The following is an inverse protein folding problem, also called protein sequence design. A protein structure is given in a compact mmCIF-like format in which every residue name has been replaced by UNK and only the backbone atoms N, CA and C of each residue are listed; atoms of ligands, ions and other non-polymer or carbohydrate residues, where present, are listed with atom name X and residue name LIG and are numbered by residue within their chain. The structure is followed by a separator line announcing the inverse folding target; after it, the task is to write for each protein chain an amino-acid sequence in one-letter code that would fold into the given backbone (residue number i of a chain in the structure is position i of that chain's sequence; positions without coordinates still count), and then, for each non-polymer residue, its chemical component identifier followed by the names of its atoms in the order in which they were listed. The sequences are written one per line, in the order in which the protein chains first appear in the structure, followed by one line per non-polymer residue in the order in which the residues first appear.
data_IF_237835299507
#
_entry.id   IF_237835299507
#
_cell.length_a   1.000
_cell.length_b   1.000
_cell.length_c   1.000
_cell.angle_alpha   90.00
_cell.angle_beta   90.00
_cell.angle_gamma   90.00
#
_symmetry.space_group_name_H-M   'P 1'
#
loop_
_entity.id
_entity.type
_entity.pdbx_description
1 polymer ?
#
# COMPACT_ATOMS: atom_id res chain seq x y z
N UNK A 1 2.90 4.80 7.73
CA UNK A 1 4.16 5.57 6.34
C UNK A 1 5.30 5.73 6.96
N UNK A 2 5.81 5.59 8.24
CA UNK A 2 6.97 5.39 8.91
C UNK A 2 8.10 4.41 8.26
N UNK A 3 7.54 3.20 8.09
CA UNK A 3 8.35 1.80 7.48
C UNK A 3 8.63 2.15 6.29
N UNK A 4 7.77 2.44 5.15
CA UNK A 4 7.78 2.51 4.24
C UNK A 4 9.06 3.93 3.45
N UNK A 5 8.86 4.93 4.33
CA UNK A 5 10.12 6.14 4.29
C UNK A 5 11.25 5.26 4.92
N UNK A 6 11.38 4.91 5.75
CA UNK A 6 12.61 4.19 6.06
C UNK A 6 13.25 3.49 5.00
N UNK A 7 12.91 2.80 4.61
CA UNK A 7 13.11 1.70 3.47
C UNK A 7 13.39 2.23 2.49
N UNK A 8 12.15 3.22 1.45
CA UNK A 8 12.65 4.25 0.13
C UNK A 8 14.07 4.62 0.90
N UNK A 9 14.49 5.23 1.82
CA UNK A 9 15.36 6.20 2.21
C UNK A 9 16.70 5.64 2.29
N UNK A 10 16.41 4.16 2.75
CA UNK A 10 17.51 3.21 2.76
C UNK A 10 17.78 2.64 1.60
N UNK A 11 16.97 2.40 0.43
CA UNK A 11 17.32 1.60 -0.48
C UNK A 11 18.05 3.27 -1.95
N UNK A 12 17.53 4.16 -1.26
CA UNK A 12 18.52 5.36 -2.16
C UNK A 12 19.77 5.67 -1.51
N UNK A 13 20.12 5.28 -0.38
CA UNK A 13 21.22 5.48 0.10
C UNK A 13 22.40 4.35 -0.06
N UNK A 14 21.48 3.10 -0.87
CA UNK A 14 22.56 2.11 -0.90
C UNK A 14 22.78 2.22 -2.44
N UNK A 15 21.86 2.97 -3.15
CA UNK A 15 21.79 2.96 -4.51
C UNK A 15 22.85 4.15 -4.67
N UNK A 16 23.06 5.30 -3.43
CA UNK A 16 24.40 5.93 -4.08
C UNK A 16 25.44 5.67 -3.64
N UNK A 17 25.47 4.99 -2.74
CA UNK A 17 27.21 3.86 -2.77
C UNK A 17 26.91 3.02 -3.48
N UNK A 18 26.35 2.61 -4.49
CA UNK A 18 26.45 1.79 -5.46
C UNK A 18 26.85 2.41 -6.61
N UNK A 19 26.26 3.69 -7.05
CA UNK A 19 26.90 4.93 -7.53
C UNK A 19 28.20 5.09 -8.11
N UNK A 20 28.57 5.31 -6.66
CA UNK A 20 30.20 5.71 -6.00
C UNK A 20 31.05 5.04 -6.58
N UNK A 21 30.76 3.60 -5.73
CA UNK A 21 31.09 2.43 -6.18
C UNK A 21 32.30 1.96 -7.49
N UNK A 22 30.54 2.33 -8.16
CA UNK A 22 30.63 1.77 -9.84
C UNK A 22 31.73 3.09 -10.69
N UNK A 23 31.87 4.39 -10.24
CA UNK A 23 32.37 5.31 -10.91
C UNK A 23 34.19 4.58 -10.06
N UNK A 24 33.98 4.66 -9.44
CA UNK A 24 35.74 3.87 -8.68
C UNK A 24 36.11 3.10 -9.41
N UNK A 25 35.36 2.04 -9.53
CA UNK A 25 35.38 0.73 -10.17
C UNK A 25 35.75 1.30 -11.59
N UNK A 26 35.09 2.02 -12.07
CA UNK A 26 35.33 2.57 -13.71
C UNK A 26 36.37 3.47 -14.02
N UNK A 27 36.74 4.09 -12.73
CA UNK A 27 38.21 4.58 -12.32
C UNK A 27 39.71 3.61 -11.88
N UNK A 28 39.33 2.55 -12.27
CA UNK A 28 40.49 1.65 -12.10
C UNK A 28 40.98 1.39 -10.19
N UNK A 29 40.24 2.56 -9.19
CA UNK A 29 40.88 2.48 -8.03
C UNK A 29 40.11 1.45 -7.17
N UNK A 30 39.01 0.96 -7.37
CA UNK A 30 38.68 -0.54 -6.48
C UNK A 30 38.29 -1.59 -7.55
N UNK A 31 38.49 -2.81 -7.41
CA UNK A 31 37.50 -3.92 -8.21
C UNK A 31 36.18 -4.28 -7.75
N UNK A 32 35.32 -4.59 -9.08
CA UNK A 32 34.08 -4.56 -8.82
C UNK A 32 33.00 -5.70 -7.68
N UNK A 33 32.60 -5.73 -6.59
CA UNK A 33 32.37 -6.24 -5.73
C UNK A 33 33.18 -6.11 -4.40
N UNK A 34 33.96 -5.06 -4.53
CA UNK A 34 35.17 -4.98 -3.29
C UNK A 34 34.01 -4.28 -1.95
N UNK A 35 33.17 -4.54 -1.69
CA UNK A 35 32.52 -4.60 -0.51
C UNK A 35 33.33 -4.29 0.74
N UNK A 36 34.72 -5.06 0.73
CA UNK A 36 35.18 -4.42 1.98
C UNK A 36 35.71 -3.14 2.01
N UNK A 37 35.91 -2.01 1.11
CA UNK A 37 35.84 -0.64 1.12
C UNK A 37 35.39 0.03 1.73
N UNK A 38 33.65 -1.12 1.48
CA UNK A 38 32.60 0.10 2.38
C UNK A 38 32.60 -0.33 4.22
N UNK A 39 32.52 1.07 4.37
CA UNK A 39 32.02 0.74 6.37
C UNK A 39 30.42 -0.14 6.06
N UNK A 40 30.74 -0.81 7.75
CA UNK A 40 29.60 -2.02 7.78
C UNK A 40 28.11 -1.39 7.27
N UNK A 41 27.66 0.04 7.75
CA UNK A 41 26.62 0.63 7.41
C UNK A 41 26.31 0.47 5.78
N UNK A 42 27.50 0.98 4.76
CA UNK A 42 27.60 1.09 3.64
C UNK A 42 26.87 -0.57 2.87
N UNK A 43 27.62 -1.62 3.65
CA UNK A 43 27.47 -3.09 3.02
C UNK A 43 26.01 -3.36 3.41
N UNK A 44 25.34 -2.97 4.71
CA UNK A 44 23.75 -3.27 5.04
C UNK A 44 23.28 -2.86 3.93
N UNK A 45 23.36 -1.45 3.77
CA UNK A 45 22.49 -0.63 2.87
C UNK A 45 22.25 -1.08 1.09
N UNK A 46 23.95 -1.59 0.76
CA UNK A 46 24.34 -1.79 -0.42
C UNK A 46 23.40 -3.16 -0.58
N UNK A 47 23.03 -4.72 0.44
CA UNK A 47 22.53 -5.80 0.49
C UNK A 47 21.08 -5.45 1.14
N UNK A 48 20.60 -4.21 1.75
CA UNK A 48 19.57 -4.18 1.15
C UNK A 48 18.65 -3.47 -0.08
N UNK A 49 19.51 -2.86 -0.74
CA UNK A 49 18.86 -3.00 -2.05
C UNK A 49 19.28 -3.85 -2.83
N UNK A 50 20.20 -4.75 -2.92
CA UNK A 50 19.95 -6.34 -3.18
C UNK A 50 18.82 -6.75 -3.03
N UNK A 51 18.26 -7.25 -1.46
CA UNK A 51 17.03 -7.84 -1.11
C UNK A 51 15.54 -7.27 -1.80
N UNK A 52 15.80 -6.01 -2.37
CA UNK A 52 14.60 -5.17 -2.57
C UNK A 52 14.11 -5.47 -3.86
N UNK A 53 15.41 -5.62 -5.09
CA UNK A 53 15.65 -6.03 -5.73
C UNK A 53 14.91 -7.47 -6.34
N UNK A 54 15.16 -8.55 -5.67
CA UNK A 54 14.94 -9.74 -5.71
C UNK A 54 15.78 -10.58 -6.02
N UNK A 55 17.31 -10.23 -5.52
CA UNK A 55 18.57 -10.75 -5.67
C UNK A 55 19.90 -10.21 -4.71
N UNK A 56 19.39 -11.49 -3.60
CA UNK A 56 20.31 -11.13 -2.94
C UNK A 56 21.54 -11.88 -3.01
N UNK A 57 22.45 -12.06 -4.51
CA UNK A 57 24.11 -12.55 -3.98
C UNK A 57 24.12 -11.44 -5.58
N UNK A 58 23.30 -10.28 -5.86
CA UNK A 58 23.74 -9.20 -6.97
C UNK A 58 24.85 -8.25 -6.52
N UNK A 59 25.53 -8.00 -5.61
CA UNK A 59 26.73 -7.27 -5.21
C UNK A 59 27.60 -8.20 -4.93
N UNK A 60 27.71 -9.50 -5.66
CA UNK A 60 29.16 -10.62 -4.70
C UNK A 60 30.30 -10.62 -5.93
N UNK A 61 31.89 -10.63 -5.49
CA UNK A 61 32.78 -10.99 -6.10
C UNK A 61 32.20 -11.53 -7.36
N UNK A 62 32.59 -11.68 -8.53
CA UNK A 62 32.48 -12.59 -9.86
C UNK A 62 31.17 -12.22 -10.20
N UNK A 63 30.46 -11.51 -9.65
CA UNK A 63 29.22 -11.22 -10.65
C UNK A 63 29.29 -9.89 -11.74
N UNK A 64 28.48 -9.76 -13.09
CA UNK A 64 28.65 -9.08 -13.65
C UNK A 64 28.33 -7.25 -13.04
N UNK A 65 28.36 -6.11 -13.66
CA UNK A 65 28.31 -5.18 -13.19
C UNK A 65 26.50 -4.68 -12.92
N UNK A 66 26.07 -5.60 -11.87
CA UNK A 66 24.47 -5.21 -12.46
C UNK A 66 23.71 -3.90 -11.39
N UNK A 67 23.67 -3.07 -11.96
CA UNK A 67 23.02 -1.95 -11.09
C UNK A 67 21.62 -1.94 -10.80
N UNK A 68 21.16 -1.32 -9.76
CA UNK A 68 20.26 -1.75 -8.92
C UNK A 68 18.76 -1.52 -10.09
N UNK A 69 17.98 -2.34 -9.68
CA UNK A 69 16.67 -2.73 -10.78
C UNK A 69 15.78 -1.39 -11.05
N UNK A 70 15.25 -0.48 -9.71
CA UNK A 70 14.53 0.10 -9.53
C UNK A 70 15.01 1.94 -9.53
N UNK A 71 16.34 2.09 -9.59
CA UNK A 71 16.88 3.16 -10.36
C UNK A 71 18.12 2.91 -10.80
N UNK A 72 17.95 3.29 -11.93
CA UNK A 72 19.27 2.68 -13.04
C UNK A 72 20.08 3.77 -13.00
N UNK A 73 19.99 5.04 -12.84
CA UNK A 73 20.35 6.18 -13.52
C UNK A 73 20.38 7.45 -12.51
N UNK A 74 21.59 8.11 -12.91
CA UNK A 74 21.57 9.33 -11.41
C UNK A 74 20.63 10.22 -11.65
N UNK A 75 20.18 10.36 -12.67
CA UNK A 75 19.36 11.61 -13.64
C UNK A 75 17.55 11.31 -13.34
N UNK A 76 17.23 10.16 -13.05
CA UNK A 76 16.37 9.16 -12.33
C UNK A 76 16.12 9.75 -10.47
N UNK A 77 17.39 9.56 -9.93
CA UNK A 77 17.50 10.14 -8.52
C UNK A 77 16.61 10.74 -7.73
N UNK A 78 16.37 12.36 -8.66
CA UNK A 78 15.12 13.30 -7.98
C UNK A 78 14.27 12.58 -8.23
N UNK A 79 13.64 12.36 -8.83
CA UNK A 79 11.99 11.21 -9.19
C UNK A 79 11.78 10.76 -7.58
N UNK A 80 12.94 9.96 -7.56
CA UNK A 80 12.38 8.78 -6.11
C UNK A 80 13.14 10.01 -4.73
N UNK A 81 13.78 11.01 -4.85
CA UNK A 81 13.53 11.73 -3.88
C UNK A 81 12.32 12.47 -3.79
N UNK A 82 11.84 12.83 -4.52
CA UNK A 82 10.27 13.70 -4.92
C UNK A 82 9.42 12.53 -4.02
N UNK A 83 9.39 11.45 -4.01
CA UNK A 83 8.58 10.34 -4.14
C UNK A 83 8.95 10.17 -2.39
N UNK A 84 9.40 10.30 -1.98
CA UNK A 84 10.14 10.28 -0.23
C UNK A 84 9.91 11.29 -0.03
N UNK A 85 9.75 12.72 -0.30
CA UNK A 85 9.38 13.97 0.39
C UNK A 85 8.03 13.66 0.04
N UNK A 86 6.96 13.46 -0.58
CA UNK A 86 5.71 13.43 -0.32
C UNK A 86 5.61 12.74 0.56
N UNK A 87 5.74 11.16 0.75
CA UNK A 87 5.34 10.20 1.89
C UNK A 87 5.85 10.79 3.43
N UNK A 88 7.26 11.89 3.13
CA UNK A 88 7.32 12.50 4.72
C UNK A 88 5.89 13.93 4.49
N UNK A 89 5.45 13.97 3.85
CA UNK A 89 4.63 15.31 3.75
C UNK A 89 3.05 14.50 4.44
N UNK A 90 3.37 13.43 3.77
CA UNK A 90 1.44 12.54 3.95
C UNK A 90 1.90 12.04 5.61
N UNK A 91 2.94 12.08 6.02
CA UNK A 91 3.28 11.37 7.52
C UNK A 91 3.43 12.44 8.41
N UNK A 92 2.87 13.46 8.70
CA UNK A 92 2.75 14.05 10.22
C UNK A 92 2.75 13.75 11.30
N UNK A 93 3.84 13.39 12.25
CA UNK A 93 3.69 12.84 13.49
C UNK A 93 2.93 13.61 14.26
N UNK A 94 2.71 15.02 14.42
CA UNK A 94 2.04 16.05 15.32
C UNK A 94 0.96 15.54 15.01
N UNK A 95 0.18 15.39 14.28
CA UNK A 95 -1.02 14.99 13.57
C UNK A 95 -1.43 13.11 14.05
N UNK A 96 -0.44 12.53 14.47
CA UNK A 96 -0.57 11.07 14.43
C UNK A 96 0.20 10.22 15.41
N UNK A 97 0.53 10.77 16.67
CA UNK A 97 1.44 10.37 17.83
C UNK A 97 1.36 8.98 18.40
N UNK A 98 0.29 8.56 17.90
CA UNK A 98 0.09 7.03 18.01
C UNK A 98 0.28 5.91 16.99
N UNK A 99 0.80 6.41 16.08
CA UNK A 99 0.67 5.82 14.91
C UNK A 99 -0.13 4.68 14.40
N UNK A 100 -1.39 4.71 15.06
CA UNK A 100 -2.53 4.25 14.71
C UNK A 100 -4.04 4.61 13.77
N UNK A 101 -3.50 5.73 13.84
CA UNK A 101 -4.55 6.28 12.39
C UNK A 101 -4.45 5.80 11.31
N UNK A 102 -5.52 5.16 10.81
CA UNK A 102 -5.43 4.37 9.37
C UNK A 102 -5.20 5.72 8.36
N UNK A 103 -4.36 5.79 7.40
CA UNK A 103 -4.62 6.81 6.50
C UNK A 103 -5.50 6.62 5.45
N UNK A 104 -6.55 7.17 5.10
CA UNK A 104 -7.76 7.21 4.00
C UNK A 104 -7.35 6.96 2.80
N UNK A 105 -6.58 7.51 2.34
CA UNK A 105 -6.44 6.90 1.15
C UNK A 105 -4.63 6.76 0.55
N UNK A 106 -4.01 5.82 0.18
CA UNK A 106 -3.22 5.64 -0.26
C UNK A 106 -2.34 6.62 -1.42
N UNK A 107 -1.51 6.71 -1.93
CA UNK A 107 -0.64 7.17 -3.29
C UNK A 107 -1.14 6.49 -4.28
N UNK A 108 -1.62 7.10 -5.31
CA UNK A 108 -2.31 6.48 -6.43
C UNK A 108 -1.41 6.57 -7.60
N UNK A 109 -1.65 5.31 -8.10
CA UNK A 109 -1.00 5.55 -9.97
C UNK A 109 -2.27 5.20 -10.41
N UNK A 110 -2.14 6.47 -11.50
CA UNK A 110 -3.56 6.43 -12.40
C UNK A 110 -2.41 6.00 -13.99
N UNK A 111 -2.93 5.53 -14.77
CA UNK A 111 -2.31 5.03 -15.85
C UNK A 111 -3.70 5.15 -16.96
N UNK A 112 -3.68 5.31 -18.36
CA UNK A 112 -4.55 4.99 -19.36
C UNK A 112 -4.29 3.78 -19.87
N UNK A 113 -5.13 2.95 -20.97
CA UNK A 113 -4.58 2.01 -21.63
C UNK A 113 -6.37 1.61 -22.30
N UNK A 114 -5.96 1.06 -23.88
CA UNK A 114 -6.41 0.92 -25.23
C UNK A 114 -7.19 -0.41 -24.80
N UNK A 115 -6.28 -1.13 -23.88
CA UNK A 115 -7.01 -2.53 -23.81
C UNK A 115 -6.67 -2.80 -22.22
N UNK A 116 -7.79 -2.50 -21.88
CA UNK A 116 -7.51 -2.53 -19.74
C UNK A 116 -7.52 -3.91 -19.47
N UNK A 117 -8.01 -4.69 -19.97
CA UNK A 117 -7.99 -6.20 -19.54
C UNK A 117 -6.78 -6.21 -19.61
N UNK A 118 -5.79 -6.40 -20.46
CA UNK A 118 -4.26 -6.26 -20.59
C UNK A 118 -3.46 -5.63 -19.52
N UNK A 119 -3.69 -4.76 -19.22
CA UNK A 119 -3.30 -3.75 -18.31
C UNK A 119 -3.33 -3.98 -16.77
N UNK A 120 -4.92 -4.65 -16.42
CA UNK A 120 -5.22 -5.05 -15.37
C UNK A 120 -4.49 -6.43 -14.82
N UNK A 121 -4.50 -7.14 -15.48
CA UNK A 121 -3.38 -8.07 -15.80
C UNK A 121 -1.77 -8.04 -15.00
N UNK A 122 -1.24 -7.39 -15.83
CA UNK A 122 -0.27 -6.57 -15.82
C UNK A 122 0.39 -6.53 -13.76
N UNK A 123 -1.26 -6.15 -13.03
CA UNK A 123 -0.88 -5.66 -11.82
C UNK A 123 -1.21 -6.47 -10.79
N UNK A 124 -1.79 -8.12 -11.25
CA UNK A 124 -1.65 -9.27 -10.38
C UNK A 124 0.05 -9.42 -9.84
N UNK A 125 0.36 -10.16 -8.94
CA UNK A 125 1.34 -10.41 -8.18
C UNK A 125 2.66 -11.37 -8.26
N UNK A 126 2.94 -11.54 -9.74
CA UNK A 126 3.81 -12.13 -10.84
C UNK A 126 4.28 -10.83 -11.78
N UNK A 127 3.64 -10.01 -11.88
CA UNK A 127 4.22 -8.75 -12.98
C UNK A 127 4.69 -7.57 -12.96
N UNK A 128 5.11 -7.47 -11.48
CA UNK A 128 5.91 -6.06 -11.10
C UNK A 128 6.60 -5.65 -12.09
N UNK A 129 7.72 -6.30 -12.85
CA UNK A 129 8.40 -5.29 -14.06
C UNK A 129 7.82 -4.54 -14.64
N UNK A 130 6.59 -4.93 -15.18
CA UNK A 130 5.67 -3.72 -16.24
C UNK A 130 4.89 -2.64 -15.19
N UNK A 131 4.93 -2.78 -14.00
CA UNK A 131 4.77 -1.79 -13.29
C UNK A 131 5.16 -0.44 -12.99
N UNK A 132 4.76 0.49 -13.01
CA UNK A 132 5.36 2.01 -12.76
C UNK A 132 6.34 1.71 -11.67
N UNK A 133 7.83 2.04 -12.11
CA UNK A 133 9.25 1.58 -11.07
C UNK A 133 8.46 2.43 -9.59
N UNK A 134 8.19 3.40 -9.21
CA UNK A 134 8.09 4.20 -7.92
C UNK A 134 7.28 3.15 -7.23
N UNK A 135 6.04 2.61 -7.80
CA UNK A 135 4.95 2.05 -7.11
C UNK A 135 5.85 0.41 -6.88
N UNK A 136 6.36 -0.05 -8.36
CA UNK A 136 7.05 -1.31 -8.12
C UNK A 136 8.17 -1.03 -6.52
N UNK A 137 8.60 -0.32 -6.88
CA UNK A 137 9.97 0.14 -5.42
C UNK A 137 9.01 -0.22 -4.35
N UNK A 138 7.70 0.96 -4.43
CA UNK A 138 7.09 0.65 -3.18
C UNK A 138 6.32 -0.57 -2.29
N UNK A 139 6.08 -1.29 -3.36
CA UNK A 139 5.49 -2.68 -3.31
C UNK A 139 6.83 -3.30 -2.64
N UNK A 140 7.63 -3.59 -3.22
CA UNK A 140 9.32 -4.37 -3.28
C UNK A 140 9.68 -4.11 -1.63
N UNK A 141 10.01 -2.36 -1.37
CA UNK A 141 10.09 -1.98 -0.10
C UNK A 141 9.48 -2.81 1.00
N UNK A 142 8.00 -2.53 0.96
CA UNK A 142 6.65 -3.31 2.02
C UNK A 142 7.03 -4.69 1.80
N UNK A 143 7.52 -5.21 1.18
CA UNK A 143 7.33 -6.72 1.24
C UNK A 143 8.41 -7.14 2.34
N UNK A 144 9.89 -5.98 1.76
CA UNK A 144 10.98 -6.24 2.41
C UNK A 144 10.90 -6.39 3.74
N UNK A 145 10.50 -4.97 4.71
CA UNK A 145 9.47 -5.22 5.64
C UNK A 145 8.69 -6.16 5.77
N UNK A 146 8.11 -6.70 5.34
CA UNK A 146 7.45 -8.15 5.58
C UNK A 146 5.96 -7.58 6.26
N UNK A 147 5.42 -6.85 5.22
CA UNK A 147 4.17 -6.34 4.95
C UNK A 147 3.11 -6.77 4.16
N UNK A 148 1.79 -7.19 4.48
CA UNK A 148 1.58 -7.76 3.33
C UNK A 148 1.11 -6.61 2.25
N UNK A 149 1.23 -6.80 1.40
CA UNK A 149 0.65 -5.87 -0.37
C UNK A 149 -0.09 -5.93 -1.11
N UNK A 150 -1.59 -5.83 -0.88
CA UNK A 150 -2.89 -5.79 -2.09
C UNK A 150 -2.81 -4.58 -2.79
N UNK A 151 -2.31 -5.14 -4.14
CA UNK A 151 -2.30 -4.10 -5.12
C UNK A 151 -3.99 -4.36 -5.92
N UNK A 152 -4.56 -2.97 -5.58
CA UNK A 152 -6.05 -3.08 -6.67
C UNK A 152 -5.99 -2.41 -7.33
N UNK A 153 -6.70 -2.85 -8.63
CA UNK A 153 -7.01 -2.12 -9.65
C UNK A 153 -7.80 -1.89 -10.06
N UNK A 154 -8.51 -0.79 -10.78
CA UNK A 154 -9.71 -0.69 -10.64
C UNK A 154 -9.91 0.53 -11.68
N UNK A 155 -10.97 -0.04 -13.14
CA UNK A 155 -11.50 0.87 -14.11
C UNK A 155 -12.40 2.23 -13.80
N UNK A 156 -11.53 3.72 -13.32
CA UNK A 156 -12.57 4.43 -12.96
C UNK A 156 -13.00 5.49 -14.23
N UNK A 157 -12.68 5.33 -15.39
CA UNK A 157 -13.17 6.39 -16.28
C UNK A 157 -13.34 5.31 -17.80
N UNK A 158 -14.15 5.47 -18.68
CA UNK A 158 -14.14 4.19 -19.13
C UNK A 158 -14.62 5.89 -20.78
N UNK A 159 -13.41 5.56 -22.09
CA UNK A 159 -13.90 6.42 -22.82
C UNK A 159 -14.10 5.62 -23.95
N UNK A 160 -14.51 6.43 -25.40
CA UNK A 160 -15.71 5.86 -26.11
C UNK A 160 -14.52 6.35 -27.47
N UNK A 161 -14.00 7.26 -27.34
CA UNK A 161 -13.38 8.22 -28.91
C UNK A 161 -11.76 7.54 -28.30
N UNK A 162 -10.73 7.35 -29.38
CA UNK A 162 -9.82 7.71 -29.13
C UNK A 162 -8.42 9.03 -29.11
N UNK A 163 -9.26 9.50 -29.33
CA UNK A 163 -8.59 11.20 -29.63
C UNK A 163 -9.11 11.90 -27.67
N UNK A 164 -9.96 11.23 -26.74
CA UNK A 164 -10.15 11.58 -25.39
C UNK A 164 -8.76 10.77 -24.40
N UNK A 165 -8.44 9.90 -25.11
CA UNK A 165 -7.45 9.40 -23.87
C UNK A 165 -6.36 10.35 -23.46
N UNK A 166 -6.05 11.25 -24.21
CA UNK A 166 -4.66 11.89 -23.37
C UNK A 166 -5.32 12.90 -22.29
N UNK A 167 -7.00 13.42 -22.95
CA UNK A 167 -7.43 14.46 -21.87
C UNK A 167 -8.18 13.49 -20.78
N UNK A 168 -8.61 12.23 -20.69
CA UNK A 168 -8.97 11.78 -19.75
C UNK A 168 -7.86 11.05 -18.86
N UNK A 169 -6.66 10.63 -18.92
CA UNK A 169 -5.37 10.67 -18.08
C UNK A 169 -4.91 11.81 -17.80
N UNK A 170 -4.96 13.20 -18.27
CA UNK A 170 -4.88 14.07 -17.37
C UNK A 170 -6.11 14.67 -16.49
N UNK A 171 -7.24 14.53 -16.85
CA UNK A 171 -7.87 14.54 -15.53
C UNK A 171 -8.37 13.77 -14.31
N UNK A 172 -8.36 12.22 -15.00
CA UNK A 172 -8.03 11.36 -13.82
C UNK A 172 -6.35 11.51 -13.15
N UNK A 173 -5.74 11.91 -13.80
CA UNK A 173 -4.09 11.91 -12.59
C UNK A 173 -4.32 13.30 -12.04
N UNK A 174 -4.71 14.16 -12.62
CA UNK A 174 -5.29 16.05 -11.77
C UNK A 174 -5.89 15.74 -10.79
N UNK A 175 -7.31 15.29 -10.93
CA UNK A 175 -7.90 14.69 -9.75
C UNK A 175 -7.64 13.77 -8.39
N UNK A 176 -6.63 12.59 -8.91
CA UNK A 176 -6.15 11.54 -8.21
C UNK A 176 -5.02 12.10 -7.30
N UNK A 177 -4.53 13.34 -8.00
CA UNK A 177 -2.97 14.19 -7.35
C UNK A 177 -2.36 12.78 -7.57
N UNK A 178 -2.32 11.66 -9.10
CA UNK A 178 -1.06 10.93 -9.19
C UNK A 178 0.38 11.21 -9.34
N UNK A 179 0.44 12.27 -9.65
CA UNK A 179 1.97 12.93 -9.77
C UNK A 179 2.76 13.01 -8.66
N UNK A 180 4.06 12.46 -8.56
CA UNK A 180 4.81 12.11 -8.10
C UNK A 180 4.93 13.19 -6.72
N UNK A 181 4.77 14.61 -7.91
CA UNK A 181 5.18 16.14 -6.54
C UNK A 181 3.86 15.88 -5.78
N UNK A 182 2.79 15.66 -6.45
CA UNK A 182 1.73 16.10 -5.39
C UNK A 182 1.32 14.71 -4.11
N UNK A 183 0.50 13.82 -4.71
CA UNK A 183 0.57 12.56 -3.61
C UNK A 183 0.47 11.51 -4.68
N UNK A 184 0.89 11.09 -5.74
CA UNK A 184 0.98 9.83 -6.15
C UNK A 184 2.07 8.94 -6.71
N UNK A 185 2.50 8.17 -7.58
CA UNK A 185 3.72 7.44 -8.40
C UNK A 185 3.99 7.72 -9.80
N UNK A 186 3.20 8.91 -10.14
CA UNK A 186 3.22 9.37 -12.17
C UNK A 186 4.63 10.20 -11.98
N UNK A 187 5.90 9.92 -12.56
CA UNK A 187 6.60 10.57 -12.23
C UNK A 187 6.99 11.96 -13.83
N UNK A 188 5.60 11.49 -14.77
CA UNK A 188 5.91 12.18 -16.11
C UNK A 188 4.43 12.57 -15.94
N UNK A 189 4.38 13.89 -16.82
CA UNK A 189 3.27 14.46 -17.15
C UNK A 189 2.07 13.52 -17.78
N UNK A 190 0.93 13.61 -17.08
CA UNK A 190 -0.24 12.82 -17.67
C UNK A 190 -0.60 13.32 -19.59
N UNK A 191 -1.04 12.32 -19.94
CA UNK A 191 -1.33 13.13 -21.00
C UNK A 191 -0.38 13.37 -22.27
N UNK A 192 0.99 13.36 -21.45
CA UNK A 192 2.46 13.70 -22.64
C UNK A 192 2.57 12.60 -23.68
N UNK A 193 2.18 11.83 -24.27
CA UNK A 193 1.74 10.99 -25.50
C UNK A 193 0.81 11.34 -26.70
N UNK A 194 -0.31 12.51 -26.60
CA UNK A 194 -1.04 12.43 -27.47
C UNK A 194 -1.05 14.15 -28.34
N UNK A 195 -0.91 14.41 -28.56
CA UNK A 195 -0.83 15.66 -29.57
C UNK A 195 -1.82 16.38 -29.36
N UNK A 196 -2.60 16.40 -28.43
CA UNK A 196 -3.56 17.30 -27.63
C UNK A 196 -4.03 17.29 -26.20
N UNK A 197 -2.41 18.00 -26.13
CA UNK A 197 -2.18 18.39 -24.34
C UNK A 197 -3.11 19.57 -24.28
N UNK A 198 -4.12 19.79 -23.15
CA UNK A 198 -4.25 21.58 -23.61
C UNK A 198 -3.58 22.34 -23.14
N UNK A 199 -2.91 22.97 -23.74
CA UNK A 199 -2.26 24.23 -23.91
C UNK A 199 -2.20 25.44 -23.33
N UNK A 200 -3.54 25.88 -23.44
CA UNK A 200 -3.45 27.34 -22.74
C UNK A 200 -4.63 27.39 -21.78
N UNK A 201 -4.77 28.35 -20.47
CA UNK A 201 -4.65 28.39 -19.57
C UNK A 201 -6.31 28.24 -19.77
N UNK A 202 -6.81 28.71 -20.60
CA UNK A 202 -8.31 29.05 -21.27
C UNK A 202 -8.97 27.97 -21.62
N UNK A 203 -8.64 27.02 -21.92
CA UNK A 203 -9.17 25.88 -22.56
C UNK A 203 -9.12 24.97 -21.23
N UNK A 204 -8.35 25.01 -20.42
CA UNK A 204 -8.22 24.18 -18.81
C UNK A 204 -9.24 24.95 -18.18
N UNK A 205 -9.75 26.01 -17.62
CA UNK A 205 -10.49 26.97 -17.43
C UNK A 205 -11.89 26.57 -17.67
N UNK A 206 -12.44 26.29 -19.07
CA UNK A 206 -13.31 26.37 -19.51
C UNK A 206 -13.75 24.25 -19.23
N UNK A 207 -12.65 23.74 -19.69
CA UNK A 207 -13.25 22.42 -19.25
C UNK A 207 -13.34 21.71 -17.65
N UNK A 208 -12.57 22.73 -17.14
CA UNK A 208 -12.49 22.53 -15.32
C UNK A 208 -14.40 23.26 -15.15
N UNK A 209 -14.85 24.01 -15.76
CA UNK A 209 -15.60 24.44 -15.63
C UNK A 209 -17.27 23.57 -16.16
N UNK A 210 -17.01 23.09 -17.15
CA UNK A 210 -18.11 21.75 -17.91
C UNK A 210 -18.39 20.69 -17.11
N UNK A 211 -16.41 19.83 -16.40
CA UNK A 211 -16.94 19.47 -15.78
C UNK A 211 -17.44 19.27 -14.14
N UNK A 212 -16.96 20.58 -13.39
CA UNK A 212 -17.65 20.83 -12.40
C UNK A 212 -19.02 21.64 -11.88
N UNK A 213 -19.61 22.62 -13.11
CA UNK A 213 -20.84 23.32 -12.96
C UNK A 213 -21.95 22.96 -13.36
N UNK A 214 -21.54 22.23 -14.93
CA UNK A 214 -22.88 21.60 -16.09
C UNK A 214 -22.50 20.30 -16.00
N UNK A 215 -22.19 19.69 -15.31
CA UNK A 215 -22.46 18.01 -15.72
C UNK A 215 -22.46 17.74 -13.98
N UNK A 216 -23.98 17.48 -13.33
CA UNK A 216 -23.74 17.03 -11.93
C UNK A 216 -23.39 15.65 -11.83
N UNK A 217 -23.16 15.09 -12.81
CA UNK A 217 -22.51 13.88 -12.71
C UNK A 217 -20.96 13.51 -11.53
N UNK A 218 -20.57 14.61 -11.92
CA UNK A 218 -19.06 14.80 -11.45
C UNK A 218 -19.35 14.86 -9.64
N UNK A 219 -20.80 15.71 -9.37
CA UNK A 219 -20.51 16.08 -8.11
C UNK A 219 -21.29 14.65 -7.66
N UNK A 220 -22.38 14.22 -7.72
CA UNK A 220 -22.86 13.02 -7.68
C UNK A 220 -21.34 11.95 -7.23
N UNK A 221 -20.75 11.97 -7.84
CA UNK A 221 -19.66 10.92 -7.87
C UNK A 221 -19.10 11.12 -6.53
N UNK A 222 -18.49 12.39 -6.55
CA UNK A 222 -17.70 12.85 -5.38
C UNK A 222 -18.30 12.51 -4.43
N UNK A 223 -19.99 12.79 -4.18
CA UNK A 223 -20.99 12.65 -3.07
C UNK A 223 -21.02 11.22 -2.55
N UNK A 224 -20.72 10.67 -3.56
CA UNK A 224 -21.29 9.22 -3.61
C UNK A 224 -19.86 8.19 -3.11
N UNK A 225 -19.11 8.59 -3.23
CA UNK A 225 -17.45 8.32 -2.97
C UNK A 225 -17.55 8.32 -1.75
N UNK A 226 -17.82 9.83 -1.12
CA UNK A 226 -17.56 10.35 0.42
C UNK A 226 -18.43 9.94 0.86
N UNK A 227 -19.59 9.31 0.69
CA UNK A 227 -20.55 8.56 2.11
C UNK A 227 -19.92 7.07 1.51
N UNK A 228 -19.72 6.14 0.33
CA UNK A 228 -18.54 4.90 1.19
C UNK A 228 -17.25 5.25 1.63
N UNK A 229 -16.52 6.23 1.23
CA UNK A 229 -15.56 6.48 2.40
C UNK A 229 -15.74 6.21 3.63
N UNK A 230 -16.48 7.33 4.06
CA UNK A 230 -17.25 7.47 5.58
C UNK A 230 -17.70 6.03 5.83
N UNK A 231 -18.68 5.96 5.42
CA UNK A 231 -19.00 4.09 5.78
C UNK A 231 -18.67 2.99 6.25
N UNK A 232 -17.14 2.90 5.21
CA UNK A 232 -16.27 1.74 5.45
C UNK A 232 -15.39 2.13 6.75
N UNK A 233 -15.52 3.63 6.45
CA UNK A 233 -14.55 4.16 8.04
C UNK A 233 -15.29 3.34 8.96
N UNK A 234 -16.76 3.64 9.54
CA UNK A 234 -17.26 3.89 10.67
C UNK A 234 -17.64 2.20 10.60
N UNK A 235 -17.32 1.00 9.49
CA UNK A 235 -17.11 -0.66 9.22
C UNK A 235 -15.73 -0.52 9.93
N UNK A 236 -15.21 -0.30 9.44
CA UNK A 236 -13.84 -0.51 10.11
C UNK A 236 -13.52 0.22 11.54
N UNK A 237 -14.25 0.83 11.88
CA UNK A 237 -14.32 1.15 13.14
C UNK A 237 -14.82 0.01 14.39
N UNK A 238 -16.01 -0.37 13.92
CA UNK A 238 -16.95 -1.26 14.61
C UNK A 238 -15.69 -2.41 14.43
N UNK A 239 -15.59 -3.49 13.75
CA UNK A 239 -14.65 -4.18 13.52
C UNK A 239 -13.34 -4.07 14.64
N UNK A 240 -12.66 -2.81 14.47
CA UNK A 240 -11.71 -3.03 15.16
C UNK A 240 -12.38 -3.17 16.88
N UNK A 241 -13.56 -2.62 17.16
CA UNK A 241 -14.19 -2.63 18.54
C UNK A 241 -14.51 -4.14 18.69
N UNK A 242 -14.87 -4.49 18.15
CA UNK A 242 -15.41 -5.94 18.16
C UNK A 242 -14.10 -6.90 18.31
N UNK A 243 -13.35 -6.53 17.91
CA UNK A 243 -12.15 -7.46 18.19
C UNK A 243 -11.18 -7.34 19.55
N UNK A 244 -11.46 -5.68 20.35
CA UNK A 244 -10.97 -5.71 21.42
C UNK A 244 -11.77 -6.21 22.40
N UNK A 245 -13.35 -5.98 22.30
CA UNK A 245 -14.07 -6.37 23.44
C UNK A 245 -13.75 -7.99 23.05
N UNK A 246 -13.51 -9.07 21.92
CA UNK A 246 -13.58 -10.43 21.61
C UNK A 246 -11.75 -11.01 23.03
N UNK A 247 -11.17 -10.01 22.75
CA UNK A 247 -9.65 -10.26 23.67
C UNK A 247 -9.91 -9.68 25.10
N UNK A 248 -10.68 -8.58 25.31
CA UNK A 248 -11.16 -8.41 26.57
C UNK A 248 -12.01 -9.61 27.53
N UNK A 249 -12.99 -10.18 26.74
CA UNK A 249 -13.60 -11.55 26.80
C UNK A 249 -12.88 -12.59 27.22
N UNK A 250 -12.12 -13.03 26.34
CA UNK A 250 -10.94 -14.02 26.55
C UNK A 250 -10.28 -14.00 27.86
N UNK A 251 -9.80 -12.27 27.72
CA UNK A 251 -8.67 -12.54 29.01
C UNK A 251 -9.83 -12.38 30.33
N UNK A 252 -10.79 -11.77 30.38
CA UNK A 252 -11.93 -12.37 31.73
C UNK A 252 -11.78 -13.31 32.05
N UNK A 253 -12.15 -14.73 30.94
CA UNK A 253 -12.66 -15.32 31.22
C UNK A 253 -11.62 -16.55 31.54
N UNK A 254 -10.39 -16.25 30.94
CA UNK A 254 -9.18 -16.68 31.61
C UNK A 254 -8.98 -16.18 33.46
N UNK A 255 -8.96 -15.41 33.90
CA UNK A 255 -8.85 -14.53 34.77
C UNK A 255 -9.94 -15.37 35.97
N UNK A 256 -11.42 -15.80 35.20
CA UNK A 256 -12.31 -16.17 36.37
C UNK A 256 -11.98 -17.61 36.27
N UNK A 257 -11.75 -18.71 35.27
CA UNK A 257 -10.99 -19.69 35.12
C UNK A 257 -9.75 -20.46 36.21
N UNK A 258 -8.80 -19.06 36.74
CA UNK A 258 -7.74 -18.81 37.22
C UNK A 258 -8.26 -18.65 39.21
N UNK A 259 -9.57 -17.53 39.00
CA UNK A 259 -10.00 -18.09 40.63
C UNK A 259 -11.07 -19.10 40.63
N UNK A 260 -11.40 -19.50 39.54
CA UNK A 260 -12.30 -21.15 40.20
C UNK A 260 -11.55 -21.89 40.21
N UNK A 261 -10.07 -22.52 40.20
CA UNK A 261 -9.03 -23.00 40.29
C UNK A 261 -8.35 -22.98 41.47
N UNK A 262 -8.69 -21.98 41.78
CA UNK A 262 -8.19 -21.47 42.96
C UNK A 262 -8.37 -21.63 44.60
N UNK A 263 -10.08 -22.28 44.16
CA UNK A 263 -11.25 -22.38 45.55
C UNK A 263 -10.91 -23.56 46.46
N UNK A 264 -10.67 -23.18 47.61
CA UNK A 264 -10.53 -24.74 48.50
C UNK A 264 -11.74 -25.58 48.37
N UNK A 265 -11.85 -26.47 48.41
CA UNK A 265 -12.96 -27.77 48.60
C UNK A 265 -13.86 -27.51 49.62
N UNK A 266 -14.60 -26.89 49.37
CA UNK A 266 -15.66 -26.55 50.64
C UNK A 266 -17.59 -26.78 50.00
N UNK A 267 -17.96 -27.27 50.57
CA UNK A 267 -19.69 -27.75 50.32
C UNK A 267 -20.46 -26.48 49.78
N UNK A 268 -20.27 -25.08 50.77
CA UNK A 268 -20.57 -24.00 50.92
C UNK A 268 -20.33 -23.44 49.13
N UNK A 269 -19.25 -23.68 48.18
CA UNK A 269 -18.62 -23.08 47.58
C UNK A 269 -19.44 -24.16 46.35
N UNK A 270 -20.47 -25.00 46.75
CA UNK A 270 -20.64 -25.32 45.13
C UNK A 270 -22.05 -24.60 44.46
N UNK A 271 -23.02 -24.16 44.76
CA UNK A 271 -23.24 -22.88 44.83
C UNK A 271 -23.26 -21.81 43.87
N UNK A 272 -22.09 -21.25 44.69
CA UNK A 272 -20.92 -20.50 43.46
C UNK A 272 -20.39 -21.05 42.39
N UNK A 273 -19.92 -22.19 42.60
CA UNK A 273 -19.46 -22.64 41.14
C UNK A 273 -20.23 -22.79 40.47
N UNK A 274 -21.66 -23.70 41.01
CA UNK A 274 -22.49 -23.64 39.77
C UNK A 274 -23.05 -22.18 39.21
N UNK A 275 -22.68 -20.93 39.92
CA UNK A 275 -23.29 -19.25 39.19
C UNK A 275 -21.93 -19.46 38.64
N UNK A 276 -20.58 -19.12 38.71
CA UNK A 276 -19.45 -18.95 38.05
C UNK A 276 -19.40 -20.27 37.12
N UNK A 277 -19.70 -21.08 36.62
CA UNK A 277 -20.47 -21.68 35.80
C UNK A 277 -21.07 -21.66 34.50
N UNK A 278 -22.14 -20.90 35.36
CA UNK A 278 -23.37 -20.32 34.29
C UNK A 278 -22.41 -19.18 33.33
N UNK A 279 -21.73 -17.93 34.48
CA UNK A 279 -21.23 -17.17 33.41
C UNK A 279 -20.22 -17.30 33.08
N UNK A 280 -19.79 -18.52 33.00
CA UNK A 280 -18.30 -19.05 32.02
C UNK A 280 -19.07 -19.31 30.66
N UNK A 281 -20.36 -20.09 30.72
CA UNK A 281 -21.04 -20.66 29.57
C UNK A 281 -21.52 -19.89 29.09
N UNK A 282 -22.28 -18.29 29.75
CA UNK A 282 -22.90 -17.08 29.22
C UNK A 282 -21.54 -16.36 28.20
N UNK A 283 -20.23 -16.50 29.31
CA UNK A 283 -18.96 -15.70 28.42
C UNK A 283 -18.56 -16.21 27.36
N UNK A 284 -18.70 -17.51 27.28
CA UNK A 284 -18.41 -18.79 26.34
C UNK A 284 -19.46 -18.64 24.68
N UNK A 285 -20.94 -18.48 25.33
CA UNK A 285 -21.59 -18.45 24.34
C UNK A 285 -21.77 -17.02 23.45
N UNK A 286 -21.27 -15.86 24.19
CA UNK A 286 -21.29 -14.75 23.81
C UNK A 286 -19.83 -14.50 22.90
N UNK A 287 -19.14 -15.12 23.16
CA UNK A 287 -17.23 -15.26 22.56
C UNK A 287 -17.92 -16.28 21.26
N UNK A 288 -18.69 -17.47 21.04
CA UNK A 288 -18.90 -18.17 19.82
C UNK A 288 -19.74 -17.08 18.93
N UNK A 289 -20.67 -16.62 19.32
CA UNK A 289 -21.62 -15.83 18.58
C UNK A 289 -20.52 -14.36 17.87
N UNK A 290 -19.66 -13.98 18.99
CA UNK A 290 -18.56 -12.79 18.23
C UNK A 290 -17.94 -13.47 17.09
N UNK A 291 -17.07 -14.63 17.45
CA UNK A 291 -16.54 -15.47 16.39
C UNK A 291 -17.19 -15.51 15.08
N UNK A 292 -18.69 -15.97 15.74
CA UNK A 292 -19.34 -16.56 13.93
C UNK A 292 -19.67 -15.28 13.24
N UNK A 293 -19.91 -13.80 14.20
CA UNK A 293 -19.69 -12.63 13.58
C UNK A 293 -19.01 -12.34 12.71
N UNK A 294 -17.64 -11.95 13.33
CA UNK A 294 -16.29 -12.11 12.86
C UNK A 294 -15.89 -12.71 11.77
N UNK A 295 -16.49 -13.80 11.63
CA UNK A 295 -16.33 -14.94 10.56
C UNK A 295 -17.00 -14.63 9.44
N UNK A 296 -18.46 -14.46 9.48
CA UNK A 296 -19.15 -13.62 8.52
C UNK A 296 -19.15 -12.30 7.84
N UNK A 297 -18.28 -11.68 8.91
CA UNK A 297 -17.92 -10.10 8.61
C UNK A 297 -16.26 -10.43 7.30
N UNK A 298 -15.54 -11.33 8.02
CA UNK A 298 -14.61 -11.75 6.81
C UNK A 298 -14.89 -12.64 5.70
N UNK A 299 -15.96 -12.96 5.85
CA UNK A 299 -16.64 -13.94 4.28
C UNK A 299 -16.97 -12.72 3.69
N UNK A 300 -17.96 -11.33 4.42
CA UNK A 300 -18.11 -10.18 3.52
C UNK A 300 -16.58 -9.58 3.11
N UNK A 301 -15.91 -9.65 3.92
CA UNK A 301 -14.71 -8.63 2.95
C UNK A 301 -13.96 -9.86 2.04
N UNK A 302 -14.20 -10.87 2.03
CA UNK A 302 -13.37 -12.21 0.85
C UNK A 302 -14.24 -11.68 -0.26
N UNK A 303 -15.86 -11.56 -0.07
CA UNK A 303 -16.86 -11.77 -1.03
C UNK A 303 -16.56 -9.83 -2.07
N UNK A 304 -16.39 -9.21 -0.80
CA UNK A 304 -16.15 -7.69 -1.82
C UNK A 304 -14.70 -7.88 -2.19
N UNK A 305 -13.33 -8.41 -1.77
CA UNK A 305 -12.06 -8.89 -2.36
C UNK A 305 -12.43 -9.86 -3.74
N UNK A 306 -13.46 -11.01 -3.68
CA UNK A 306 -13.85 -12.02 -5.07
C UNK A 306 -14.15 -10.42 -6.26
N UNK A 307 -15.08 -10.05 -5.62
CA UNK A 307 -15.98 -9.38 -6.87
C UNK A 307 -14.70 -8.12 -7.80
N UNK A 308 -13.93 -7.92 -6.78
CA UNK A 308 -12.59 -6.98 -7.22
C UNK A 308 -11.61 -7.91 -7.44
N UNK A 309 -11.90 -8.60 -7.99
CA UNK A 309 -10.42 -9.30 -8.41
C UNK A 309 -11.32 -9.48 -9.76
N UNK A 310 -10.27 -9.40 -10.69
CA UNK A 310 -10.68 -9.75 -12.31
C UNK A 310 -10.97 -11.70 -12.58
N UNK A 311 -11.88 -12.12 -12.19
CA UNK A 311 -12.44 -13.15 -12.64
C UNK A 311 -11.16 -13.76 -13.78
N UNK A 312 -10.27 -14.50 -13.12
CA UNK A 312 -9.56 -15.24 -13.89
C UNK A 312 -10.05 -16.62 -14.33
N UNK A 313 -10.70 -16.65 -15.73
CA UNK A 313 -11.02 -18.25 -15.68
C UNK A 313 -10.37 -19.14 -15.78
N UNK A 314 -10.69 -19.93 -15.19
CA UNK A 314 -9.61 -21.58 -15.37
C UNK A 314 -11.00 -22.29 -15.66
N UNK A 315 -10.15 -22.39 -16.98
CA UNK A 315 -10.51 -23.87 -17.96
C UNK A 315 -12.14 -24.22 -18.88
N UNK A 316 -11.91 -23.59 -20.01
CA UNK A 316 -11.48 -25.01 -21.20
C UNK A 316 -10.92 -24.48 -22.56
#
# INVERSE_FOLDING_TARGET
MKRPIKGIKRYITGYKTISKHISSVNNGAVKFGNLAAFSVQERDDVQFVALVDGDAYKFKPGRSAVFPKWVTKDDELPRFEALLRTYKEMCHEDLDPTGLVRMRQSPLYVGCSKDLRKRMMTYGQNSLPQVNRHLALTIKVLAQLSLSVDVHVRPVLLIWKKDQLPVAEQLVATIAGSLIYQYGFKAIEAGGTGSKTVDSKVSLASNARLIMNFLNDMRMNVRETLEKLQSRKQFLGRLSEAQQEAADINETMQACLRQVRDFPNHPKWNSIIDEMNEIAKRMQGRLDNRKEALRQWQLLREIERMLVSPVGTSHT
#
